data_IF_467255087598
#
_entry.id   IF_467255087598
#
_cell.length_a   1.000
_cell.length_b   1.000
_cell.length_c   1.000
_cell.angle_alpha   90.00
_cell.angle_beta   90.00
_cell.angle_gamma   90.00
#
_symmetry.space_group_name_H-M   'P 1'
#
loop_
_entity.id
_entity.type
_entity.pdbx_description
1 polymer ?
#
# COMPACT_ATOMS: atom_id res chain seq x y z
N UNK A 1 11.05 -17.31 -11.74
CA UNK A 1 11.32 -16.64 -13.25
C UNK A 1 10.13 -16.62 -14.30
N UNK A 2 9.65 -18.04 -14.26
CA UNK A 2 9.05 -18.07 -15.76
C UNK A 2 7.53 -17.16 -15.74
N UNK A 3 6.91 -17.06 -14.16
CA UNK A 3 5.64 -16.35 -14.02
C UNK A 3 6.32 -14.99 -14.24
N UNK A 4 7.40 -14.42 -14.09
CA UNK A 4 8.05 -12.89 -13.93
C UNK A 4 8.38 -13.39 -15.71
N UNK A 5 8.92 -13.75 -16.38
CA UNK A 5 9.30 -13.55 -17.53
C UNK A 5 7.89 -13.66 -18.74
N UNK A 6 6.80 -14.33 -18.50
CA UNK A 6 5.65 -14.39 -19.29
C UNK A 6 4.66 -12.89 -18.67
N UNK A 7 4.95 -12.88 -17.44
CA UNK A 7 3.79 -11.47 -16.91
C UNK A 7 2.56 -11.89 -16.99
N UNK A 8 1.99 -10.95 -16.48
CA UNK A 8 0.45 -10.86 -16.10
C UNK A 8 -0.54 -9.73 -17.30
N UNK A 9 -1.50 -10.10 -17.44
CA UNK A 9 -2.45 -8.68 -18.24
C UNK A 9 -2.27 -7.57 -17.04
N UNK A 10 -2.58 -6.47 -17.70
CA UNK A 10 -3.41 -5.48 -17.27
C UNK A 10 -5.14 -4.81 -17.94
N UNK A 11 -5.56 -4.89 -16.74
CA UNK A 11 -7.34 -4.26 -17.84
C UNK A 11 -6.80 -3.12 -17.51
N UNK A 12 -6.43 -2.94 -19.30
CA UNK A 12 -6.14 -1.20 -19.45
C UNK A 12 -7.48 -0.16 -19.50
N UNK A 13 -8.76 -0.46 -19.64
CA UNK A 13 -10.09 0.50 -19.31
C UNK A 13 -9.72 1.02 -18.13
N UNK A 14 -9.60 0.10 -17.25
CA UNK A 14 -9.76 0.02 -15.43
C UNK A 14 -8.41 1.27 -14.96
N UNK A 15 -7.37 0.94 -15.58
CA UNK A 15 -6.27 1.53 -15.56
C UNK A 15 -6.29 2.74 -16.00
N UNK A 16 -6.73 3.47 -16.83
CA UNK A 16 -7.02 4.73 -17.40
C UNK A 16 -8.53 5.27 -16.83
N UNK A 17 -9.52 4.50 -16.27
CA UNK A 17 -10.68 5.18 -15.17
C UNK A 17 -9.81 5.38 -14.27
N UNK A 18 -8.96 4.20 -13.12
CA UNK A 18 -8.11 4.49 -11.99
C UNK A 18 -7.03 6.27 -12.26
N UNK A 19 -6.83 6.08 -13.42
CA UNK A 19 -6.23 7.74 -13.25
C UNK A 19 -6.90 8.89 -13.63
N UNK A 20 -8.09 8.92 -14.03
CA UNK A 20 -8.93 9.97 -14.10
C UNK A 20 -9.62 10.41 -12.51
N UNK A 21 -9.43 9.32 -11.94
CA UNK A 21 -10.00 9.56 -10.75
C UNK A 21 -9.18 10.21 -9.70
N UNK A 22 -7.81 9.76 -9.55
CA UNK A 22 -6.75 10.49 -8.89
C UNK A 22 -6.38 11.69 -9.79
N UNK A 23 -6.83 12.05 -11.16
CA UNK A 23 -6.13 13.10 -11.15
C UNK A 23 -7.15 14.00 -10.68
N UNK A 24 -8.66 14.07 -10.93
CA UNK A 24 -9.76 14.76 -9.93
C UNK A 24 -9.20 14.34 -8.69
N UNK A 25 -9.07 13.66 -7.63
CA UNK A 25 -8.90 13.57 -6.82
C UNK A 25 -7.75 15.08 -6.19
N UNK A 26 -6.70 15.08 -6.87
CA UNK A 26 -5.61 16.00 -7.04
C UNK A 26 -5.79 17.37 -7.50
N UNK A 27 -6.86 17.59 -8.49
CA UNK A 27 -7.12 18.98 -8.67
C UNK A 27 -8.28 19.28 -7.91
N UNK A 28 -9.31 18.95 -6.91
CA UNK A 28 -10.14 19.22 -6.00
C UNK A 28 -8.77 19.25 -5.00
N UNK A 29 -8.09 18.84 -4.52
CA UNK A 29 -7.27 19.03 -3.44
C UNK A 29 -6.42 20.00 -3.58
N UNK A 30 -5.79 20.25 -4.96
CA UNK A 30 -4.81 21.26 -5.18
C UNK A 30 -5.81 23.06 -4.63
N UNK A 31 -6.72 22.50 -5.14
CA UNK A 31 -8.11 24.24 -5.60
C UNK A 31 -8.35 24.15 -3.76
N UNK A 32 -7.71 23.41 -2.64
CA UNK A 32 -7.84 23.83 -1.35
C UNK A 32 -6.34 24.42 -0.70
N UNK A 33 -5.54 23.52 -1.45
CA UNK A 33 -4.31 23.95 -0.83
C UNK A 33 -3.76 25.77 -1.33
N UNK A 34 -3.42 26.67 -0.05
CA UNK A 34 -3.09 28.02 -0.27
C UNK A 34 -1.88 28.08 -1.46
N UNK A 35 -0.96 27.17 -1.53
CA UNK A 35 0.45 27.62 -2.52
C UNK A 35 0.08 26.93 -3.07
N UNK A 36 -1.03 26.52 -4.02
CA UNK A 36 -1.38 25.17 -5.17
C UNK A 36 -0.92 26.68 -6.45
N UNK A 37 -0.92 27.58 -6.80
CA UNK A 37 -0.54 28.78 -7.49
C UNK A 37 0.87 29.00 -7.56
N UNK A 38 1.27 28.70 -6.69
CA UNK A 38 3.13 29.48 -6.62
C UNK A 38 3.51 28.38 -7.54
N UNK A 39 5.01 28.99 -7.97
CA UNK A 39 5.80 27.97 -8.69
C UNK A 39 6.86 27.14 -7.77
N UNK A 40 6.37 26.88 -6.69
CA UNK A 40 6.90 25.56 -5.84
C UNK A 40 5.82 24.89 -6.15
N UNK A 41 6.49 23.15 -5.59
CA UNK A 41 5.54 21.92 -5.39
C UNK A 41 4.91 21.96 -4.15
N UNK A 42 3.71 21.22 -4.70
CA UNK A 42 2.60 21.54 -4.13
C UNK A 42 3.28 20.61 -2.41
N UNK A 43 3.79 19.30 -2.84
CA UNK A 43 4.53 19.12 -1.27
C UNK A 43 5.93 19.29 -0.87
N UNK A 44 6.18 20.66 -1.05
CA UNK A 44 7.00 21.45 -0.54
C UNK A 44 7.04 21.42 1.14
N UNK A 45 7.86 20.72 1.90
CA UNK A 45 8.08 21.07 3.37
C UNK A 45 8.01 22.17 4.00
N UNK A 46 8.84 23.79 3.21
CA UNK A 46 8.26 24.77 3.19
C UNK A 46 7.23 25.51 3.15
N UNK A 47 6.49 24.93 2.02
CA UNK A 47 5.63 25.85 1.93
C UNK A 47 4.43 25.09 3.28
N UNK A 48 4.23 24.11 3.02
CA UNK A 48 3.84 23.33 4.36
C UNK A 48 3.93 23.74 5.53
N UNK A 49 5.24 24.61 6.11
CA UNK A 49 5.62 24.86 7.49
C UNK A 49 5.20 26.19 7.67
N UNK A 50 5.51 26.76 6.40
CA UNK A 50 5.03 28.50 6.33
C UNK A 50 3.10 28.74 7.00
N UNK A 51 2.48 27.88 5.86
CA UNK A 51 1.50 27.62 6.21
C UNK A 51 1.05 27.26 7.57
N UNK A 52 1.49 25.78 7.86
CA UNK A 52 1.27 25.78 9.67
C UNK A 52 1.22 26.84 10.66
N UNK A 53 2.47 28.17 10.50
CA UNK A 53 3.13 28.68 11.01
C UNK A 53 1.90 29.84 10.97
N UNK A 54 1.14 30.13 10.06
CA UNK A 54 0.07 31.14 9.55
C UNK A 54 -1.25 30.81 10.38
N UNK A 55 -1.68 29.39 9.76
CA UNK A 55 -2.74 28.93 10.59
C UNK A 55 -2.43 29.14 12.16
N UNK A 56 -1.19 28.85 12.62
CA UNK A 56 -1.59 28.70 14.62
C UNK A 56 -1.51 26.88 14.73
N UNK A 57 -1.04 25.98 13.56
CA UNK A 57 -1.17 24.87 13.88
C UNK A 57 0.37 24.09 14.15
N UNK A 58 1.10 23.90 14.90
CA UNK A 58 2.17 22.61 14.66
C UNK A 58 2.15 21.89 13.31
N UNK A 59 3.60 22.04 12.69
CA UNK A 59 3.47 20.97 11.71
C UNK A 59 3.87 19.79 11.91
N UNK A 60 3.37 18.64 11.10
CA UNK A 60 3.69 17.25 11.51
C UNK A 60 5.24 16.78 10.92
N UNK A 61 6.01 16.01 12.13
CA UNK A 61 7.03 15.25 11.98
C UNK A 61 7.10 14.42 10.82
N UNK A 62 6.43 14.04 10.84
CA UNK A 62 6.47 13.14 9.14
C UNK A 62 5.05 13.43 8.54
N UNK A 63 5.10 13.31 6.72
CA UNK A 63 3.91 13.26 6.03
C UNK A 63 4.28 11.48 5.44
N UNK A 64 4.60 10.72 5.90
CA UNK A 64 4.49 9.06 5.41
C UNK A 64 3.01 9.05 5.86
N UNK A 65 2.61 8.04 4.81
CA UNK A 65 1.39 7.53 4.41
C UNK A 65 0.86 6.56 6.18
N UNK A 66 1.83 6.05 6.73
CA UNK A 66 1.78 5.47 7.77
C UNK A 66 1.92 5.75 8.65
N UNK A 67 2.38 7.39 9.38
CA UNK A 67 2.71 7.80 10.55
C UNK A 67 1.93 8.28 11.05
N UNK A 68 1.56 8.17 11.96
CA UNK A 68 0.72 7.85 13.15
C UNK A 68 0.33 9.37 13.52
N UNK A 69 1.49 10.15 13.30
CA UNK A 69 1.44 11.67 13.99
C UNK A 69 1.00 12.44 13.01
N UNK A 70 1.11 11.96 11.67
CA UNK A 70 0.48 12.90 10.69
C UNK A 70 -1.28 12.05 10.55
N UNK A 71 -1.52 11.38 10.91
CA UNK A 71 -2.66 10.63 11.04
C UNK A 71 -3.35 11.64 12.34
N UNK A 72 -2.73 11.59 13.40
CA UNK A 72 -3.40 12.33 14.37
C UNK A 72 -3.41 14.06 13.90
N UNK A 73 -2.45 14.27 13.48
CA UNK A 73 -2.42 15.79 12.86
C UNK A 73 -3.72 15.99 11.47
N UNK A 74 -4.17 15.28 10.83
CA UNK A 74 -4.45 15.48 10.01
C UNK A 74 -6.53 14.86 10.88
N UNK A 75 -6.52 14.13 11.79
CA UNK A 75 -8.13 14.60 13.14
C UNK A 75 -7.95 15.51 13.27
N UNK A 76 -7.19 15.97 13.94
CA UNK A 76 -7.14 17.14 14.79
C UNK A 76 -7.55 18.41 13.93
N UNK A 77 -6.67 18.65 13.27
CA UNK A 77 -6.49 20.21 12.51
C UNK A 77 -7.20 20.06 11.12
N UNK A 78 -7.90 18.73 10.36
CA UNK A 78 -8.13 18.96 9.00
C UNK A 78 -9.91 19.09 8.99
N UNK A 79 -10.47 19.30 9.90
CA UNK A 79 -11.62 20.06 10.20
C UNK A 79 -11.59 21.71 9.99
N UNK A 80 -10.78 22.32 11.01
CA UNK A 80 -10.60 23.13 11.21
C UNK A 80 -9.62 24.06 10.14
N UNK A 81 -9.15 23.22 9.12
CA UNK A 81 -8.41 23.30 8.45
C UNK A 81 -8.11 22.88 6.95
N UNK A 82 -9.27 22.85 6.57
CA UNK A 82 -9.40 22.02 4.98
C UNK A 82 -7.98 21.49 3.78
N UNK A 83 -7.26 22.51 4.02
CA UNK A 83 -5.80 22.16 2.83
C UNK A 83 -5.04 20.80 3.98
N UNK A 84 -5.32 20.99 4.88
CA UNK A 84 -4.55 19.77 5.95
C UNK A 84 -4.98 18.10 5.12
N UNK A 85 -6.33 17.86 5.37
CA UNK A 85 -6.85 17.08 4.75
C UNK A 85 -6.74 16.86 3.24
N UNK A 86 -6.75 18.15 2.18
CA UNK A 86 -6.28 17.90 1.03
C UNK A 86 -4.66 17.93 0.41
N UNK A 87 -3.78 18.33 1.72
CA UNK A 87 -2.54 17.91 1.51
C UNK A 87 -2.43 16.51 1.48
N UNK A 88 -3.04 15.67 2.40
CA UNK A 88 -2.87 14.52 2.61
C UNK A 88 -2.93 13.64 1.29
N UNK A 89 -4.01 14.10 1.03
CA UNK A 89 -5.13 13.18 -0.59
C UNK A 89 -4.30 13.54 -1.63
N UNK A 90 -3.83 14.55 -1.67
CA UNK A 90 -2.82 14.70 -2.75
C UNK A 90 -2.13 13.72 -2.91
N UNK A 91 -1.39 13.79 -1.52
CA UNK A 91 0.36 13.26 -1.30
C UNK A 91 -0.39 10.92 -1.82
N UNK A 92 -1.20 10.59 -1.30
CA UNK A 92 -2.03 9.53 -1.53
C UNK A 92 -2.14 9.65 -2.74
N UNK A 93 -2.67 10.54 -3.32
CA UNK A 93 -3.23 10.14 -4.60
C UNK A 93 -2.13 10.26 -5.88
N UNK A 94 -1.00 11.26 -5.26
CA UNK A 94 -0.21 11.23 -6.33
C UNK A 94 1.12 10.19 -6.27
N UNK A 95 1.15 9.51 -4.62
CA UNK A 95 2.25 8.11 -4.89
C UNK A 95 1.21 7.02 -5.59
N UNK A 96 -0.34 7.40 -5.62
CA UNK A 96 -0.72 6.15 -6.28
C UNK A 96 -0.96 6.02 -7.83
N UNK A 97 -1.01 7.63 -8.21
CA UNK A 97 -1.00 7.60 -9.73
C UNK A 97 0.31 7.49 -9.94
N UNK A 98 1.25 7.92 -9.87
CA UNK A 98 2.77 7.21 -9.57
C UNK A 98 2.89 6.09 -10.71
N UNK A 99 2.39 5.02 -9.46
CA UNK A 99 2.14 3.78 -9.66
C UNK A 99 1.46 3.17 -10.92
N UNK A 100 0.24 3.65 -11.13
CA UNK A 100 -0.19 3.20 -12.72
C UNK A 100 0.20 4.06 -13.71
N UNK A 101 1.08 4.79 -13.71
CA UNK A 101 2.21 5.25 -14.30
C UNK A 101 2.99 4.23 -14.77
N UNK A 102 4.20 3.97 -14.00
CA UNK A 102 5.28 3.21 -13.98
C UNK A 102 4.50 1.56 -14.63
N UNK A 103 3.30 1.34 -14.00
CA UNK A 103 2.27 0.04 -14.57
C UNK A 103 1.99 0.28 -15.80
N UNK A 104 1.54 1.60 -16.49
CA UNK A 104 1.40 2.20 -18.01
C UNK A 104 2.50 1.27 -18.42
N UNK A 105 3.70 2.38 -18.04
CA UNK A 105 4.83 2.27 -19.14
C UNK A 105 5.56 1.39 -19.32
N UNK A 106 5.43 0.17 -19.00
CA UNK A 106 5.47 -1.05 -19.07
C UNK A 106 4.85 -2.06 -19.23
N UNK A 107 3.53 -1.62 -19.70
CA UNK A 107 2.65 -3.01 -20.60
C UNK A 107 3.10 -2.87 -21.99
N UNK A 108 3.29 -4.53 -22.33
CA UNK A 108 3.83 -4.18 -23.95
C UNK A 108 2.39 -4.15 -24.97
N UNK A 109 2.90 -4.10 -25.91
CA UNK A 109 2.43 -4.32 -26.99
C UNK A 109 0.85 -5.72 -27.34
N UNK A 110 1.60 -6.55 -26.37
CA UNK A 110 0.09 -7.43 -26.24
C UNK A 110 -0.42 -7.52 -25.05
N UNK A 111 -0.27 -6.22 -24.18
CA UNK A 111 -1.30 -6.28 -23.20
C UNK A 111 -0.35 -6.41 -21.95
N UNK A 112 0.70 -7.10 -21.81
CA UNK A 112 1.13 -8.25 -20.72
C UNK A 112 2.28 -7.24 -20.05
N UNK A 113 2.31 -7.58 -18.72
CA UNK A 113 3.20 -6.48 -18.15
C UNK A 113 4.15 -7.34 -17.28
N UNK A 114 5.66 -7.22 -17.31
CA UNK A 114 6.37 -8.51 -17.31
C UNK A 114 7.07 -7.52 -15.46
N UNK A 115 6.87 -8.26 -14.49
CA UNK A 115 7.56 -8.01 -13.43
C UNK A 115 8.73 -8.72 -12.99
N UNK A 116 9.59 -7.82 -12.08
CA UNK A 116 11.21 -8.34 -11.67
C UNK A 116 10.93 -8.50 -9.85
N UNK A 117 11.42 -9.31 -10.06
CA UNK A 117 11.77 -9.95 -8.18
C UNK A 117 13.22 -10.06 -7.96
N UNK A 118 13.48 -9.44 -7.19
CA UNK A 118 15.02 -9.37 -6.84
C UNK A 118 15.21 -11.13 -5.59
N UNK A 119 16.36 -11.78 -5.59
CA UNK A 119 15.91 -13.11 -4.73
C UNK A 119 16.89 -12.14 -2.89
N UNK A 120 16.73 -12.57 -2.47
CA UNK A 120 17.16 -12.13 -0.69
C UNK A 120 17.06 -10.87 -0.80
N UNK A 121 16.19 -9.84 -1.72
CA UNK A 121 16.21 -8.84 -1.85
C UNK A 121 15.74 -7.82 -0.26
N UNK A 122 14.67 -7.94 0.37
CA UNK A 122 14.79 -7.66 1.69
C UNK A 122 15.58 -8.12 2.62
N UNK A 123 16.10 -7.00 3.91
CA UNK A 123 16.98 -7.87 5.00
C UNK A 123 16.28 -8.89 5.71
N UNK A 124 15.43 -9.49 5.56
CA UNK A 124 14.44 -10.36 6.28
C UNK A 124 14.61 -11.63 4.84
N UNK A 125 15.31 -11.82 4.14
CA UNK A 125 16.04 -12.33 3.56
C UNK A 125 14.55 -13.05 2.45
N UNK A 126 13.84 -12.23 2.12
CA UNK A 126 12.48 -12.32 1.56
C UNK A 126 12.52 -11.71 -0.10
N UNK A 127 11.91 -12.16 -0.73
CA UNK A 127 12.16 -11.44 -2.24
C UNK A 127 11.30 -10.13 -1.97
N UNK A 128 12.24 -9.67 -3.02
CA UNK A 128 11.82 -7.88 -3.18
C UNK A 128 11.27 -7.54 -4.64
N UNK A 129 10.55 -6.38 -5.00
CA UNK A 129 10.64 -6.09 -6.18
C UNK A 129 11.51 -5.14 -6.65
N UNK A 130 12.17 -5.71 -7.87
CA UNK A 130 12.96 -5.02 -8.65
C UNK A 130 12.51 -3.90 -9.44
N UNK A 131 13.41 -3.40 -10.75
CA UNK A 131 13.57 -2.45 -11.19
C UNK A 131 11.99 -1.20 -11.21
N UNK A 132 11.76 -0.87 -9.53
CA UNK A 132 11.69 0.22 -9.44
C UNK A 132 9.74 0.11 -9.71
N UNK A 133 9.61 -1.24 -9.61
CA UNK A 133 8.10 -1.87 -9.30
C UNK A 133 8.01 -2.64 -8.81
N UNK A 134 7.85 -2.87 -7.33
CA UNK A 134 6.97 -3.83 -6.46
C UNK A 134 5.80 -4.30 -6.49
N UNK A 135 5.24 -5.12 -7.13
CA UNK A 135 4.05 -6.06 -7.19
C UNK A 135 3.69 -6.78 -5.99
N UNK A 136 4.62 -7.14 -5.19
CA UNK A 136 4.70 -7.56 -3.84
C UNK A 136 3.76 -6.89 -2.40
N UNK A 137 4.06 -4.94 -2.91
CA UNK A 137 3.63 -4.22 -2.13
C UNK A 137 2.57 -3.35 -2.42
N UNK A 138 1.49 -3.93 -3.75
CA UNK A 138 0.43 -3.35 -4.26
C UNK A 138 -0.65 -2.82 -2.91
N UNK A 139 -1.22 -2.26 -2.92
CA UNK A 139 -2.26 -1.76 -1.32
C UNK A 139 -3.33 -2.90 -2.06
N UNK A 140 -3.85 -3.05 -0.67
CA UNK A 140 -4.66 -4.55 -0.34
C UNK A 140 -5.83 -3.31 -0.13
N UNK A 141 -5.92 -2.13 -0.14
CA UNK A 141 -7.12 -1.42 -0.03
C UNK A 141 -7.55 -0.54 -0.88
N UNK A 142 -8.81 -0.50 -1.50
CA UNK A 142 -8.62 0.24 -2.73
C UNK A 142 -8.66 1.47 -2.16
N UNK A 143 -8.15 2.81 -2.70
CA UNK A 143 -8.02 4.06 -2.33
C UNK A 143 -9.04 5.32 -3.69
N UNK A 144 -9.53 5.89 -3.15
CA UNK A 144 -10.34 7.04 -3.96
C UNK A 144 -10.84 6.17 -5.39
N UNK A 145 -11.48 4.82 -4.73
CA UNK A 145 -12.01 3.82 -5.68
C UNK A 145 -11.26 3.52 -6.45
N UNK A 146 -9.71 3.07 -6.50
CA UNK A 146 -9.13 2.74 -7.30
C UNK A 146 -8.25 1.46 -6.45
N UNK A 147 -8.33 0.32 -7.46
CA UNK A 147 -8.34 -0.68 -6.63
C UNK A 147 -6.77 -1.58 -7.99
N UNK A 148 -5.69 -1.31 -7.37
CA UNK A 148 -5.03 -2.00 -8.34
C UNK A 148 -4.83 -3.19 -8.68
N UNK A 149 -5.23 -4.14 -7.18
CA UNK A 149 -4.89 -5.75 -7.46
C UNK A 149 -6.16 -6.15 -8.67
N UNK A 150 -6.94 -5.50 -8.84
CA UNK A 150 -8.29 -5.85 -9.77
C UNK A 150 -7.71 -5.09 -10.89
N UNK A 151 -6.93 -5.10 -11.07
CA UNK A 151 -6.14 -4.01 -12.65
C UNK A 151 -5.61 -5.02 -13.27
N UNK A 152 -4.89 -6.09 -12.31
CA UNK A 152 -3.75 -7.25 -12.67
C UNK A 152 -4.81 -8.57 -12.71
N UNK A 153 -4.78 -9.21 -14.13
CA UNK A 153 -5.96 -9.78 -14.76
C UNK A 153 -4.86 -11.36 -15.43
N UNK A 154 -5.74 -12.54 -15.29
CA UNK A 154 -4.76 -13.21 -16.28
C UNK A 154 -4.76 -13.01 -17.70
N UNK A 155 -3.78 -13.68 -18.65
CA UNK A 155 -4.12 -13.88 -20.17
C UNK A 155 -5.05 -14.25 -20.59
N UNK A 156 -5.48 -13.93 -21.62
CA UNK A 156 -6.87 -14.33 -22.57
C UNK A 156 -6.54 -15.62 -22.52
N UNK A 157 -7.90 -16.28 -22.15
CA UNK A 157 -8.28 -17.91 -22.00
C UNK A 157 -7.29 -18.47 -20.60
N UNK A 158 -6.86 -17.87 -19.64
CA UNK A 158 -6.17 -18.40 -18.29
C UNK A 158 -7.05 -17.77 -17.42
N UNK A 159 -7.06 -18.13 -15.95
CA UNK A 159 -7.35 -17.74 -14.87
C UNK A 159 -5.96 -17.69 -13.81
N UNK A 160 -6.50 -17.10 -13.29
CA UNK A 160 -4.97 -17.30 -11.51
C UNK A 160 -5.36 -18.56 -10.82
N UNK A 161 -4.84 -19.17 -10.03
CA UNK A 161 -4.86 -20.13 -9.54
C UNK A 161 -3.99 -19.62 -7.84
N UNK A 162 -4.56 -19.27 -6.89
CA UNK A 162 -4.02 -18.07 -6.06
C UNK A 162 -4.21 -19.31 -5.21
N UNK A 163 -2.69 -19.48 -4.04
CA UNK A 163 -2.67 -20.77 -3.33
C UNK A 163 -1.80 -19.70 -2.20
N UNK A 164 -1.83 -19.53 -0.86
CA UNK A 164 -1.09 -19.48 0.04
C UNK A 164 -1.00 -20.72 1.16
N UNK A 165 0.42 -20.40 1.40
CA UNK A 165 0.97 -21.04 2.53
C UNK A 165 0.46 -20.62 3.96
N UNK A 166 -0.46 -20.84 4.95
CA UNK A 166 -1.25 -19.60 5.91
C UNK A 166 0.22 -20.22 7.05
N UNK A 167 0.68 -18.82 7.25
CA UNK A 167 1.60 -18.61 8.69
C UNK A 167 2.80 -19.75 8.73
N UNK A 168 3.09 -19.74 7.34
CA UNK A 168 4.43 -21.19 7.46
C UNK A 168 5.48 -20.60 8.16
N UNK A 169 6.10 -19.57 8.37
CA UNK A 169 7.15 -19.00 9.02
C UNK A 169 6.92 -19.63 10.09
N UNK A 170 5.74 -19.65 11.14
CA UNK A 170 6.10 -19.71 12.69
C UNK A 170 5.52 -21.30 12.32
N UNK A 171 4.73 -21.93 11.30
CA UNK A 171 4.81 -23.24 11.23
C UNK A 171 6.27 -24.01 11.38
N UNK A 172 6.82 -23.52 10.69
CA UNK A 172 8.21 -24.17 10.65
C UNK A 172 9.06 -24.22 12.16
N UNK A 173 8.86 -22.72 12.33
CA UNK A 173 9.70 -22.24 13.80
C UNK A 173 9.00 -23.43 14.70
N UNK A 174 8.07 -22.77 15.08
CA UNK A 174 7.44 -24.35 16.31
C UNK A 174 7.92 -25.91 15.75
N UNK A 175 7.82 -26.31 14.73
CA UNK A 175 8.28 -27.60 14.50
C UNK A 175 9.39 -27.68 14.50
N UNK A 176 10.47 -26.67 14.24
CA UNK A 176 11.99 -26.77 14.60
C UNK A 176 12.30 -26.80 15.92
N UNK A 177 11.46 -25.96 17.03
CA UNK A 177 11.84 -25.84 18.36
C UNK A 177 11.22 -27.07 19.00
N UNK A 178 10.01 -27.75 18.12
CA UNK A 178 9.61 -28.31 19.42
C UNK A 178 8.17 -28.74 19.98
N UNK A 179 7.53 -27.10 19.85
CA UNK A 179 6.65 -26.20 20.27
C UNK A 179 5.53 -27.24 20.16
N UNK A 180 5.30 -28.36 20.71
CA UNK A 180 4.10 -29.10 20.51
C UNK A 180 2.41 -28.68 20.55
N UNK A 181 2.50 -27.84 21.83
CA UNK A 181 1.48 -26.83 22.16
C UNK A 181 1.21 -25.90 21.02
N UNK A 182 1.93 -25.27 20.72
CA UNK A 182 1.94 -24.77 19.50
C UNK A 182 1.25 -25.12 18.36
N UNK A 183 1.91 -26.45 17.74
CA UNK A 183 1.62 -26.78 16.20
C UNK A 183 0.12 -27.19 16.91
N UNK A 184 -0.63 -28.19 18.01
CA UNK A 184 -1.60 -28.68 18.36
C UNK A 184 -2.54 -27.06 17.62
N UNK A 185 -2.81 -26.17 18.07
CA UNK A 185 -3.37 -24.71 18.28
C UNK A 185 -3.34 -24.90 16.55
N UNK A 186 -2.28 -24.56 16.17
CA UNK A 186 -2.66 -24.42 14.90
C UNK A 186 -3.00 -25.43 13.72
N UNK A 187 -3.07 -26.66 14.29
CA UNK A 187 -4.10 -27.87 13.53
C UNK A 187 -5.15 -27.71 13.52
N UNK A 188 -5.74 -27.59 14.72
CA UNK A 188 -7.08 -27.03 15.24
C UNK A 188 -7.25 -25.79 14.45
N UNK A 189 -6.66 -25.23 13.55
CA UNK A 189 -7.10 -23.82 12.30
C UNK A 189 -7.07 -22.42 13.67
N UNK A 190 -6.49 -22.52 14.60
CA UNK A 190 -6.36 -21.37 15.48
C UNK A 190 -5.54 -20.40 14.99
N UNK A 191 -5.32 -19.27 14.65
CA UNK A 191 -4.43 -18.50 14.33
C UNK A 191 -3.30 -18.42 15.10
N UNK A 192 -1.91 -18.27 14.85
CA UNK A 192 -0.94 -17.44 15.60
C UNK A 192 -0.81 -16.91 16.76
N UNK A 193 -1.69 -15.81 15.99
CA UNK A 193 -2.03 -14.51 17.12
C UNK A 193 -2.83 -14.89 18.44
N UNK A 194 -3.73 -15.86 18.09
CA UNK A 194 -4.66 -16.15 18.99
C UNK A 194 -3.76 -17.32 20.08
N UNK A 195 -3.30 -18.07 19.27
CA UNK A 195 -2.56 -19.19 20.23
C UNK A 195 -1.52 -18.55 21.31
N UNK A 196 -0.46 -17.77 20.53
CA UNK A 196 0.28 -16.43 21.07
C UNK A 196 -0.39 -16.12 22.47
N UNK A 197 -1.13 -15.44 22.18
CA UNK A 197 -2.47 -14.47 23.39
C UNK A 197 -3.19 -15.29 24.19
N UNK A 198 -3.02 -16.54 24.06
CA UNK A 198 -3.59 -17.36 25.13
C UNK A 198 -2.60 -18.10 25.62
N UNK A 199 -1.36 -18.75 25.13
CA UNK A 199 -0.55 -19.58 26.14
C UNK A 199 0.10 -17.79 27.24
N UNK A 200 0.27 -16.84 26.32
CA UNK A 200 1.20 -15.88 26.84
C UNK A 200 0.75 -14.98 27.60
N UNK A 201 -0.70 -14.61 27.24
CA UNK A 201 -1.37 -13.26 27.91
C UNK A 201 -2.71 -13.35 28.91
N UNK A 202 -2.46 -14.96 28.61
CA UNK A 202 -3.89 -15.38 29.26
C UNK A 202 -5.29 -15.24 28.45
N UNK A 203 -5.65 -14.69 27.32
CA UNK A 203 -6.15 -14.41 26.55
C UNK A 203 -7.88 -15.37 26.73
N UNK A 204 -8.51 -15.15 27.19
CA UNK A 204 -9.69 -16.35 27.03
C UNK A 204 -11.23 -16.27 26.44
N UNK A 205 -11.33 -14.86 25.65
CA UNK A 205 -12.26 -14.31 24.78
C UNK A 205 -12.51 -15.39 24.02
N UNK A 206 -14.00 -16.29 23.92
CA UNK A 206 -14.18 -16.86 22.78
C UNK A 206 -15.13 -16.12 21.61
N UNK A 207 -14.52 -15.75 20.59
CA UNK A 207 -14.89 -14.80 19.96
C UNK A 207 -16.01 -15.32 19.39
#
# INVERSE_FOLDING_TARGET
RDMGDFGVHVDQPLLADGMQKLLRVMDESMAKIPWADCSTPILSPKCLKEECAKAGIPAPISLAQDSEDCAAWEEKYGESSPWVAAMRDYRKANTLKKKLETLESRIKEDGSFAYSLKYFGAHTGRWSGDEGFNIQNMPRVPMFGVDLRKMIIPRPGHTFIISDLSQIEQRVLSWLAGDNDMMEELEKGISVYEAHARSTMGYTDPA
#
